data_IF_295682925840
#
_entry.id   IF_295682925840
#
_cell.length_a   1.000
_cell.length_b   1.000
_cell.length_c   1.000
_cell.angle_alpha   90.00
_cell.angle_beta   90.00
_cell.angle_gamma   90.00
#
_symmetry.space_group_name_H-M   'P 1'
#
loop_
_entity.id
_entity.type
_entity.pdbx_description
1 polymer ?
#
# COMPACT_ATOMS: atom_id res chain seq x y z
N UNK A 1 21.45 33.27 -1.98
CA UNK A 1 21.40 32.02 -2.17
C UNK A 1 21.01 31.12 -1.30
N UNK A 2 19.27 31.12 -0.88
CA UNK A 2 18.89 30.69 -0.06
C UNK A 2 17.33 29.98 -1.01
N UNK A 3 17.40 29.15 -1.62
CA UNK A 3 16.28 28.51 -2.09
C UNK A 3 16.14 26.83 -2.54
N UNK A 4 16.83 26.41 -1.51
CA UNK A 4 16.79 24.76 -1.59
C UNK A 4 16.70 24.27 -0.49
N UNK A 5 15.14 23.85 -0.05
CA UNK A 5 14.81 22.41 0.63
C UNK A 5 13.49 23.21 1.60
N UNK A 6 12.31 23.44 0.26
CA UNK A 6 10.86 23.07 0.16
C UNK A 6 10.97 21.61 0.03
N UNK A 7 10.68 20.77 1.02
CA UNK A 7 9.39 20.39 1.84
C UNK A 7 8.21 21.31 1.64
N UNK A 8 7.84 20.40 0.16
CA UNK A 8 6.16 21.42 -0.44
C UNK A 8 5.56 21.53 0.48
N UNK A 9 5.04 22.68 1.16
CA UNK A 9 4.24 22.78 1.91
C UNK A 9 2.70 22.60 1.82
N UNK A 10 1.81 21.86 2.64
CA UNK A 10 0.96 21.10 1.71
C UNK A 10 -0.13 22.03 0.76
N UNK A 11 -0.32 21.38 0.03
CA UNK A 11 -0.86 22.83 -1.04
C UNK A 11 -2.31 23.12 -0.68
N UNK A 12 -2.32 23.84 0.23
CA UNK A 12 -3.86 24.51 0.39
C UNK A 12 -4.63 25.04 -0.68
N UNK A 13 -4.53 25.10 -1.59
CA UNK A 13 -4.94 25.05 -2.96
C UNK A 13 -5.97 24.82 -3.12
N UNK A 14 -6.04 23.68 -2.81
CA UNK A 14 -7.12 22.22 -2.74
C UNK A 14 -8.05 22.33 -1.40
N UNK A 15 -7.52 23.18 -0.52
CA UNK A 15 -7.97 22.53 0.80
C UNK A 15 -8.28 21.47 1.25
N UNK A 16 -7.58 20.58 0.51
CA UNK A 16 -7.33 19.26 0.97
C UNK A 16 -5.74 18.85 2.02
N UNK A 17 -5.92 18.22 3.24
CA UNK A 17 -4.83 17.76 3.73
C UNK A 17 -4.37 16.54 3.27
N UNK A 18 -2.73 16.90 2.42
CA UNK A 18 -2.24 16.01 1.27
C UNK A 18 -1.52 15.07 2.16
N UNK A 19 -1.24 13.87 2.52
CA UNK A 19 -0.02 12.72 2.73
C UNK A 19 1.23 12.90 1.83
N UNK A 20 1.97 12.27 2.51
CA UNK A 20 3.46 11.94 1.76
C UNK A 20 3.21 11.44 0.57
N UNK A 21 2.36 10.91 -0.43
CA UNK A 21 2.00 10.15 -1.47
C UNK A 21 1.18 11.16 -2.31
N UNK A 22 0.66 12.58 -2.11
CA UNK A 22 0.22 13.45 -2.43
C UNK A 22 -1.49 13.66 -2.69
N UNK A 23 -1.82 12.29 -1.65
CA UNK A 23 -2.92 11.90 -1.56
C UNK A 23 -3.82 12.00 -0.18
N UNK A 24 -5.21 12.66 -0.05
CA UNK A 24 -5.85 12.54 1.11
C UNK A 24 -5.73 10.97 1.92
N UNK A 25 -5.29 10.31 2.08
CA UNK A 25 -4.99 8.68 2.52
C UNK A 25 -3.62 8.57 2.14
N UNK A 26 -3.20 7.27 3.11
CA UNK A 26 -1.99 6.76 3.02
C UNK A 26 -1.29 5.58 1.97
N UNK A 27 -2.32 5.15 1.39
CA UNK A 27 -2.46 3.60 -0.05
C UNK A 27 -3.12 4.72 -1.04
N UNK A 28 -2.60 4.24 -2.28
CA UNK A 28 -3.72 4.53 -3.47
C UNK A 28 -4.56 3.62 -3.57
N UNK A 29 -5.91 4.26 -3.82
CA UNK A 29 -6.71 3.23 -3.87
C UNK A 29 -7.45 2.67 -5.10
N UNK A 30 -7.19 3.72 -6.10
CA UNK A 30 -7.49 3.13 -7.64
C UNK A 30 -6.38 1.71 -7.87
N UNK A 31 -4.89 1.68 -7.56
CA UNK A 31 -4.47 0.64 -7.78
C UNK A 31 -5.12 -0.90 -7.22
N UNK A 32 -4.85 -0.75 -5.93
CA UNK A 32 -6.10 -1.45 -5.03
C UNK A 32 -7.18 -2.22 -5.70
N UNK A 33 -7.89 -1.39 -6.08
CA UNK A 33 -9.26 -1.48 -7.48
C UNK A 33 -9.08 -1.83 -8.16
N UNK A 34 -8.40 -1.47 -9.03
CA UNK A 34 -7.74 -2.32 -10.06
C UNK A 34 -7.50 -3.62 -9.85
N UNK A 35 -6.61 -4.22 -9.22
CA UNK A 35 -6.26 -5.36 -8.87
C UNK A 35 -7.54 -6.86 -8.60
N UNK A 36 -8.57 -5.93 -7.60
CA UNK A 36 -9.48 -6.20 -7.41
C UNK A 36 -10.30 -6.76 -8.61
N UNK A 37 -10.76 -5.66 -9.19
CA UNK A 37 -11.19 -5.53 -10.67
C UNK A 37 -10.80 -6.73 -11.86
N UNK A 38 -9.56 -6.89 -11.56
CA UNK A 38 -8.82 -7.49 -12.67
C UNK A 38 -8.73 -9.26 -12.12
N UNK A 39 -8.67 -9.27 -10.67
CA UNK A 39 -9.05 -10.42 -10.28
C UNK A 39 -10.56 -11.42 -10.56
N UNK A 40 -11.42 -10.43 -10.33
CA UNK A 40 -12.73 -10.59 -10.72
C UNK A 40 -13.25 -11.39 -11.60
N UNK A 41 -12.54 -10.47 -12.54
CA UNK A 41 -12.52 -10.61 -13.92
C UNK A 41 -12.07 -11.86 -14.63
N UNK A 42 -10.53 -11.81 -14.19
CA UNK A 42 -9.88 -13.30 -14.80
C UNK A 42 -10.56 -14.99 -14.35
N UNK A 43 -10.93 -14.65 -12.58
CA UNK A 43 -11.53 -15.81 -12.14
C UNK A 43 -13.05 -15.83 -13.37
N UNK A 44 -13.76 -14.64 -13.46
CA UNK A 44 -15.03 -14.73 -14.42
C UNK A 44 -14.85 -15.59 -15.61
N UNK A 45 -13.83 -15.19 -15.88
CA UNK A 45 -13.36 -16.20 -17.46
C UNK A 45 -12.84 -17.32 -17.35
N UNK A 46 -12.05 -17.44 -15.99
CA UNK A 46 -11.49 -19.13 -15.92
C UNK A 46 -12.77 -19.70 -15.85
N UNK A 47 -13.93 -19.54 -15.04
CA UNK A 47 -15.02 -20.32 -14.70
C UNK A 47 -15.66 -20.66 -16.35
N UNK A 48 -15.81 -19.34 -17.27
CA UNK A 48 -16.70 -19.37 -17.87
C UNK A 48 -15.79 -20.41 -19.35
N UNK A 49 -14.57 -20.49 -19.37
CA UNK A 49 -13.79 -21.19 -19.91
C UNK A 49 -13.85 -22.61 -20.01
N UNK A 50 -13.74 -23.03 -18.14
CA UNK A 50 -13.48 -24.46 -17.72
C UNK A 50 -15.06 -24.92 -18.01
N UNK A 51 -16.30 -24.18 -17.77
CA UNK A 51 -17.79 -24.58 -17.78
C UNK A 51 -18.10 -24.93 -19.62
N UNK A 52 -17.19 -24.04 -20.35
CA UNK A 52 -17.48 -24.10 -21.85
C UNK A 52 -16.92 -24.79 -22.30
N UNK A 53 -15.35 -25.13 -21.97
CA UNK A 53 -14.69 -26.35 -22.39
C UNK A 53 -14.86 -27.58 -22.22
N UNK A 54 -16.00 -27.74 -21.46
CA UNK A 54 -16.04 -29.04 -20.44
C UNK A 54 -15.92 -30.65 -21.49
N UNK A 55 -16.13 -30.69 -22.50
CA UNK A 55 -15.86 -31.36 -23.84
C UNK A 55 -14.41 -31.68 -24.03
N UNK A 56 -13.95 -30.69 -23.81
CA UNK A 56 -12.62 -30.97 -24.48
C UNK A 56 -11.61 -31.25 -23.72
N UNK A 57 -11.66 -30.66 -22.38
CA UNK A 57 -11.02 -31.03 -21.26
C UNK A 57 -11.27 -32.31 -20.39
N UNK A 58 -12.28 -32.98 -20.68
CA UNK A 58 -13.20 -34.37 -20.29
C UNK A 58 -12.00 -35.24 -20.18
N UNK A 59 -10.97 -35.73 -21.08
CA UNK A 59 -9.97 -36.76 -20.38
C UNK A 59 -9.09 -35.98 -19.69
N UNK A 60 -9.16 -35.10 -19.17
CA UNK A 60 -8.11 -34.23 -17.91
C UNK A 60 -9.21 -34.57 -16.50
N UNK A 61 -11.08 -34.14 -16.87
CA UNK A 61 -11.30 -34.37 -15.68
C UNK A 61 -11.94 -35.72 -14.92
N UNK A 62 -11.58 -36.50 -16.27
CA UNK A 62 -11.61 -38.40 -16.13
C UNK A 62 -10.27 -38.75 -15.27
N UNK A 63 -9.04 -37.96 -16.15
CA UNK A 63 -8.09 -38.90 -15.00
C UNK A 63 -7.52 -38.28 -13.92
N UNK A 64 -8.36 -37.07 -13.52
CA UNK A 64 -8.28 -36.65 -11.98
C UNK A 64 -9.47 -37.15 -11.00
N UNK A 65 -10.21 -37.64 -11.87
CA UNK A 65 -11.76 -37.91 -11.01
C UNK A 65 -12.73 -36.81 -10.82
N UNK A 66 -12.19 -35.94 -11.26
CA UNK A 66 -13.07 -34.59 -10.97
C UNK A 66 -14.36 -34.71 -11.44
N UNK A 67 -15.51 -34.49 -11.13
CA UNK A 67 -16.94 -34.03 -11.57
C UNK A 67 -17.24 -32.25 -11.71
N UNK A 68 -17.28 -31.91 -12.48
CA UNK A 68 -17.20 -30.32 -12.30
C UNK A 68 -18.62 -29.83 -12.62
N UNK A 69 -19.30 -29.70 -11.82
CA UNK A 69 -20.41 -28.87 -11.65
C UNK A 69 -20.64 -27.34 -12.24
N UNK A 70 -20.68 -28.09 -13.94
CA UNK A 70 -20.79 -26.62 -14.86
C UNK A 70 -22.01 -25.54 -14.76
N UNK A 71 -23.12 -25.92 -14.13
CA UNK A 71 -23.94 -24.98 -13.71
C UNK A 71 -23.37 -24.09 -12.60
N UNK A 72 -22.92 -24.55 -11.63
CA UNK A 72 -21.80 -23.69 -10.50
C UNK A 72 -21.00 -22.92 -11.11
N UNK A 73 -20.02 -23.27 -12.12
CA UNK A 73 -18.86 -22.79 -13.01
C UNK A 73 -19.63 -21.45 -13.58
N UNK A 74 -20.51 -21.74 -13.95
CA UNK A 74 -21.25 -20.75 -14.85
C UNK A 74 -21.88 -20.10 -13.50
N UNK A 75 -22.36 -19.80 -12.68
CA UNK A 75 -22.74 -18.81 -11.41
C UNK A 75 -21.62 -18.36 -10.97
N UNK A 76 -20.83 -18.90 -10.88
CA UNK A 76 -19.13 -18.51 -9.84
C UNK A 76 -18.35 -17.38 -10.65
N UNK A 77 -18.95 -17.57 -12.78
CA UNK A 77 -18.20 -16.91 -13.81
C UNK A 77 -19.28 -15.56 -13.55
N UNK A 78 -20.77 -15.56 -13.74
CA UNK A 78 -22.00 -14.10 -13.36
C UNK A 78 -21.22 -13.78 -12.03
N UNK A 79 -21.34 -14.11 -11.34
CA UNK A 79 -21.28 -13.42 -9.85
C UNK A 79 -20.03 -12.14 -9.70
N UNK A 80 -19.03 -13.21 -10.47
CA UNK A 80 -17.69 -12.28 -10.33
C UNK A 80 -17.77 -11.11 -11.88
N UNK A 81 -18.45 -11.64 -12.99
CA UNK A 81 -18.37 -10.66 -13.44
C UNK A 81 -19.32 -9.46 -13.23
N UNK A 82 -20.40 -9.86 -12.80
CA UNK A 82 -21.37 -8.62 -12.02
C UNK A 82 -20.73 -7.79 -11.11
N UNK A 83 -20.03 -8.59 -10.51
CA UNK A 83 -18.99 -7.47 -8.95
C UNK A 83 -18.03 -6.99 -9.55
N UNK A 84 -16.98 -7.37 -10.69
CA UNK A 84 -15.91 -6.46 -11.76
C UNK A 84 -16.61 -5.32 -12.11
N UNK A 85 -17.93 -5.50 -12.67
CA UNK A 85 -18.09 -4.41 -13.59
C UNK A 85 -18.65 -3.54 -12.54
N UNK A 86 -19.52 -3.47 -11.55
CA UNK A 86 -19.89 -2.79 -10.41
C UNK A 86 -18.75 -1.75 -9.65
N UNK A 87 -17.29 -2.78 -9.22
CA UNK A 87 -16.18 -2.58 -8.79
C UNK A 87 -15.47 -1.61 -9.81
N UNK A 88 -15.54 -1.82 -11.03
CA UNK A 88 -15.31 -1.04 -12.25
C UNK A 88 -15.51 0.50 -12.02
N UNK A 89 -16.93 0.49 -11.29
CA UNK A 89 -16.90 2.38 -12.11
C UNK A 89 -16.32 3.06 -10.35
N UNK A 90 -16.08 2.43 -9.84
CA UNK A 90 -15.74 2.68 -8.39
C UNK A 90 -13.89 2.98 -8.54
N UNK A 91 -13.33 2.17 -9.13
CA UNK A 91 -11.70 1.85 -9.73
C UNK A 91 -11.55 3.04 -10.35
N UNK A 92 -12.44 3.66 -11.62
CA UNK A 92 -12.07 4.41 -12.48
C UNK A 92 -12.73 5.82 -12.23
N UNK A 93 -13.82 5.78 -10.89
CA UNK A 93 -13.90 7.07 -10.14
C UNK A 93 -12.69 7.33 -9.11
N UNK A 94 -11.93 6.67 -8.16
CA UNK A 94 -10.44 6.38 -7.73
C UNK A 94 -9.17 7.02 -8.76
N UNK A 95 -9.70 6.75 -10.03
CA UNK A 95 -8.54 6.95 -11.09
C UNK A 95 -8.51 8.27 -11.56
N UNK A 96 -9.62 9.02 -11.51
CA UNK A 96 -9.54 10.04 -11.81
C UNK A 96 -9.18 10.97 -10.86
N UNK A 97 -10.14 10.66 -9.15
CA UNK A 97 -9.82 11.62 -8.21
C UNK A 97 -8.30 11.47 -8.14
N UNK A 98 -7.50 10.69 -8.24
CA UNK A 98 -5.86 10.61 -8.18
C UNK A 98 -5.49 11.16 -9.50
N UNK A 99 -5.28 11.12 -10.59
CA UNK A 99 -4.63 11.63 -11.51
C UNK A 99 -5.22 12.79 -11.72
N UNK A 100 -6.38 13.53 -10.65
CA UNK A 100 -6.65 15.24 -11.01
C UNK A 100 -5.46 15.54 -9.73
N UNK A 101 -5.02 14.74 -8.90
CA UNK A 101 -4.24 15.08 -8.17
C UNK A 101 -2.66 15.37 -8.32
N UNK A 102 -2.15 14.11 -9.21
CA UNK A 102 -1.55 13.82 -9.87
C UNK A 102 -0.58 15.40 -10.52
N UNK A 103 0.97 14.94 -10.17
CA UNK A 103 2.15 15.93 -10.81
C UNK A 103 2.96 14.89 -12.10
N UNK A 104 2.65 14.77 -12.65
CA UNK A 104 3.56 13.88 -13.80
C UNK A 104 5.54 14.32 -14.25
N UNK A 105 6.25 13.60 -13.68
CA UNK A 105 7.31 14.18 -14.12
C UNK A 105 7.53 14.96 -15.54
N UNK A 106 8.41 15.58 -15.73
CA UNK A 106 8.35 16.58 -17.13
C UNK A 106 10.37 15.48 -17.58
N UNK A 107 9.74 15.44 -18.79
CA UNK A 107 10.99 14.65 -19.75
C UNK A 107 10.80 13.38 -19.02
N UNK A 108 10.37 12.48 -18.16
CA UNK A 108 10.39 10.73 -17.61
C UNK A 108 9.41 10.17 -19.39
N UNK A 109 10.40 9.55 -18.93
CA UNK A 109 9.85 8.08 -20.32
C UNK A 109 9.90 6.69 -19.44
N UNK A 110 8.74 5.93 -19.91
CA UNK A 110 8.26 5.25 -19.23
C UNK A 110 9.55 3.65 -20.90
N UNK A 111 9.15 2.37 -20.15
CA UNK A 111 10.24 1.27 -20.46
C UNK A 111 9.51 1.81 -22.03
N UNK A 112 8.77 2.08 -22.44
CA UNK A 112 7.56 1.60 -23.69
C UNK A 112 7.85 3.10 -24.76
N UNK A 113 8.83 4.06 -24.18
CA UNK A 113 9.40 4.81 -25.08
C UNK A 113 8.01 6.57 -25.12
N UNK A 114 7.31 5.81 -23.88
CA UNK A 114 5.82 6.85 -23.72
C UNK A 114 6.50 8.28 -22.49
N UNK A 115 6.01 9.46 -22.50
CA UNK A 115 6.36 10.33 -21.71
C UNK A 115 5.39 10.15 -20.40
N UNK A 116 5.61 10.56 -19.14
CA UNK A 116 4.89 10.48 -18.35
C UNK A 116 3.23 11.26 -17.92
N UNK A 117 2.96 11.76 -18.76
CA UNK A 117 1.61 12.86 -19.13
C UNK A 117 1.11 11.54 -20.46
N UNK A 118 2.19 11.15 -21.21
CA UNK A 118 1.14 10.55 -22.48
C UNK A 118 0.53 9.61 -21.35
N UNK A 119 1.55 8.54 -20.63
CA UNK A 119 0.92 7.52 -20.55
C UNK A 119 -0.37 7.44 -19.34
N UNK A 120 -0.10 9.01 -18.92
CA UNK A 120 -1.22 9.06 -17.64
C UNK A 120 -2.69 9.13 -18.82
N UNK A 121 -2.33 10.06 -19.35
CA UNK A 121 -3.99 10.02 -20.17
C UNK A 121 -4.10 8.89 -20.95
N UNK A 122 -3.15 8.09 -21.49
CA UNK A 122 -3.65 6.59 -22.11
C UNK A 122 -3.97 5.97 -21.68
N UNK A 123 -3.79 5.76 -19.70
CA UNK A 123 -4.10 5.57 -19.18
C UNK A 123 -5.21 5.24 -18.84
N UNK A 124 -5.75 6.74 -18.32
CA UNK A 124 -6.81 7.44 -18.26
C UNK A 124 -8.49 7.02 -19.33
N UNK A 125 -8.00 6.94 -20.11
CA UNK A 125 -9.04 7.24 -21.22
C UNK A 125 -9.06 5.60 -21.87
N UNK A 126 -8.11 4.62 -21.64
CA UNK A 126 -7.82 3.18 -21.88
C UNK A 126 -8.50 2.80 -20.52
N UNK A 127 -8.69 2.99 -18.85
CA UNK A 127 -9.12 2.65 -18.09
C UNK A 127 -10.93 3.00 -18.31
N UNK A 128 -11.00 4.30 -18.55
CA UNK A 128 -13.10 4.37 -19.11
C UNK A 128 -13.22 3.64 -20.41
N UNK A 129 -12.40 3.18 -21.31
CA UNK A 129 -12.65 2.57 -22.07
C UNK A 129 -13.37 0.79 -21.42
N UNK A 130 -11.95 0.38 -20.77
CA UNK A 130 -12.10 -0.65 -20.12
C UNK A 130 -13.28 -1.06 -19.34
N UNK A 131 -14.24 0.17 -18.58
CA UNK A 131 -15.46 0.28 -17.80
C UNK A 131 -16.27 -0.16 -18.60
N UNK A 132 -16.38 0.37 -19.88
CA UNK A 132 -17.32 0.23 -21.02
C UNK A 132 -17.51 -0.95 -21.39
N UNK A 133 -16.05 -1.67 -21.62
CA UNK A 133 -15.87 -3.12 -22.16
C UNK A 133 -16.82 -4.04 -20.94
N UNK A 134 -16.10 -4.12 -19.91
CA UNK A 134 -16.62 -4.80 -19.08
C UNK A 134 -17.94 -4.53 -18.77
N UNK A 135 -18.87 -3.39 -18.44
CA UNK A 135 -20.17 -3.64 -18.43
C UNK A 135 -20.62 -4.12 -20.03
N UNK A 136 -20.12 -3.69 -21.39
CA UNK A 136 -20.64 -4.60 -22.38
C UNK A 136 -20.97 -6.17 -22.25
N UNK A 137 -19.65 -6.51 -21.85
CA UNK A 137 -19.40 -8.10 -21.58
C UNK A 137 -20.82 -8.48 -20.78
N UNK A 138 -20.51 -7.55 -19.63
CA UNK A 138 -21.88 -8.01 -18.58
C UNK A 138 -22.78 -8.21 -18.83
N UNK A 139 -23.23 -7.14 -19.46
CA UNK A 139 -24.45 -7.49 -20.38
C UNK A 139 -24.83 -8.55 -21.27
N UNK A 140 -23.65 -8.49 -21.91
CA UNK A 140 -23.91 -10.04 -23.20
C UNK A 140 -23.96 -11.28 -22.85
N UNK A 141 -23.08 -11.43 -21.27
CA UNK A 141 -23.27 -12.72 -20.64
C UNK A 141 -24.49 -12.92 -19.82
N UNK A 142 -25.05 -11.61 -19.12
CA UNK A 142 -26.61 -11.88 -19.22
C UNK A 142 -27.71 -12.24 -19.82
N UNK A 143 -27.45 -11.18 -20.87
CA UNK A 143 -28.15 -12.32 -22.17
C UNK A 143 -28.11 -13.35 -22.36
N UNK A 144 -26.57 -13.92 -22.67
CA UNK A 144 -26.77 -15.02 -22.88
C UNK A 144 -27.37 -16.36 -21.93
N UNK A 145 -27.13 -16.13 -20.63
CA UNK A 145 -27.21 -16.34 -19.28
C UNK A 145 -29.01 -17.05 -19.62
N UNK A 146 -29.80 -15.51 -19.78
CA UNK A 146 -30.58 -15.59 -18.98
C UNK A 146 -31.94 -15.92 -20.08
N UNK A 147 -32.06 -15.20 -21.29
CA UNK A 147 -32.43 -15.02 -22.59
C UNK A 147 -32.16 -15.76 -23.71
N UNK A 148 -30.88 -16.24 -24.45
CA UNK A 148 -30.26 -16.54 -25.33
C UNK A 148 -30.28 -18.01 -25.35
N UNK A 149 -29.82 -18.48 -24.14
CA UNK A 149 -29.03 -19.79 -23.88
C UNK A 149 -29.67 -20.14 -22.28
N UNK A 150 -30.42 -19.93 -22.12
CA UNK A 150 -30.68 -20.36 -20.76
C UNK A 150 -31.16 -21.77 -20.75
N UNK A 151 -31.92 -22.26 -21.72
CA UNK A 151 -32.05 -24.08 -22.17
C UNK A 151 -30.77 -24.77 -22.97
N UNK A 152 -29.93 -23.81 -22.73
CA UNK A 152 -28.47 -24.68 -23.46
C UNK A 152 -27.35 -25.11 -22.45
N UNK A 153 -27.09 -26.49 -22.52
CA UNK A 153 -26.08 -26.96 -21.39
C UNK A 153 -24.94 -25.99 -21.41
N UNK A 154 -24.73 -25.39 -22.70
CA UNK A 154 -23.62 -24.26 -22.77
C UNK A 154 -24.00 -22.93 -22.65
N UNK A 155 -24.09 -22.30 -21.30
CA UNK A 155 -25.34 -21.64 -21.25
C UNK A 155 -24.11 -20.07 -21.66
N UNK A 156 -22.99 -20.18 -21.94
CA UNK A 156 -22.12 -19.27 -22.70
C UNK A 156 -21.92 -19.76 -23.82
N UNK A 157 -21.56 -18.74 -24.81
CA UNK A 157 -20.63 -18.86 -26.19
C UNK A 157 -19.39 -18.96 -25.96
N UNK A 158 -19.09 -19.78 -27.31
CA UNK A 158 -17.15 -19.32 -27.58
C UNK A 158 -16.47 -18.25 -27.43
N UNK A 159 -17.80 -17.24 -28.52
CA UNK A 159 -17.83 -16.19 -29.35
C UNK A 159 -17.12 -14.71 -27.96
N UNK A 160 -17.97 -15.41 -26.72
CA UNK A 160 -18.46 -14.68 -25.55
C UNK A 160 -16.64 -14.72 -24.87
N UNK A 161 -16.37 -15.81 -24.75
CA UNK A 161 -15.07 -16.45 -24.38
C UNK A 161 -13.99 -15.53 -24.95
N UNK A 162 -13.78 -15.81 -26.70
CA UNK A 162 -12.91 -15.53 -27.11
C UNK A 162 -12.95 -13.71 -26.92
N UNK A 163 -13.83 -12.96 -27.00
CA UNK A 163 -14.20 -11.35 -27.17
C UNK A 163 -13.69 -11.27 -25.64
N UNK A 164 -14.05 -11.92 -24.48
CA UNK A 164 -13.38 -11.87 -23.38
C UNK A 164 -12.07 -11.52 -22.44
N UNK A 165 -11.49 -12.87 -23.82
CA UNK A 165 -9.90 -13.21 -23.65
C UNK A 165 -9.32 -11.85 -24.46
N UNK A 166 -9.70 -11.37 -25.22
CA UNK A 166 -9.29 -9.95 -25.85
C UNK A 166 -9.16 -8.30 -25.16
N UNK A 167 -10.49 -8.60 -24.39
CA UNK A 167 -10.61 -7.67 -22.99
C UNK A 167 -10.11 -7.60 -22.11
N UNK A 168 -9.28 -8.87 -21.76
CA UNK A 168 -8.27 -9.51 -20.53
C UNK A 168 -6.89 -8.79 -21.26
N UNK A 169 -6.84 -9.38 -22.54
CA UNK A 169 -5.31 -8.16 -22.81
C UNK A 169 -4.94 -7.03 -23.42
N UNK A 170 -6.40 -6.33 -23.14
CA UNK A 170 -6.63 -5.12 -23.10
C UNK A 170 -6.36 -4.53 -21.65
N UNK A 171 -6.93 -5.01 -20.74
CA UNK A 171 -7.38 -4.59 -19.44
C UNK A 171 -5.32 -4.83 -19.00
N UNK A 172 -4.90 -5.92 -19.13
CA UNK A 172 -3.39 -6.12 -18.99
C UNK A 172 -2.91 -4.92 -19.35
N UNK A 173 -2.27 -4.23 -20.46
CA UNK A 173 -1.93 -3.44 -21.26
C UNK A 173 -2.46 -2.09 -20.31
N UNK A 174 -3.56 -2.16 -19.76
CA UNK A 174 -3.91 -0.62 -18.91
C UNK A 174 -3.02 -1.03 -17.70
N UNK A 175 -3.07 -2.44 -16.99
CA UNK A 175 -2.47 -2.60 -15.94
C UNK A 175 -1.23 -1.87 -15.51
N UNK A 176 -0.38 -2.58 -17.26
CA UNK A 176 1.38 -2.05 -17.06
C UNK A 176 1.38 -0.35 -17.50
N UNK A 177 0.61 0.01 -17.65
CA UNK A 177 0.69 1.39 -17.58
C UNK A 177 0.39 1.74 -16.34
N UNK A 178 -0.97 1.52 -15.82
CA UNK A 178 -0.97 1.62 -14.59
C UNK A 178 0.46 1.56 -13.14
N UNK A 179 1.45 0.24 -13.76
CA UNK A 179 2.22 0.42 -12.96
C UNK A 179 3.56 0.72 -13.48
N UNK A 180 3.44 1.56 -14.24
CA UNK A 180 4.89 1.95 -15.03
C UNK A 180 4.33 3.75 -14.29
N UNK A 181 3.02 4.20 -14.30
CA UNK A 181 2.77 5.20 -13.81
C UNK A 181 2.89 5.29 -12.39
N UNK A 182 2.59 4.31 -11.63
CA UNK A 182 3.59 4.01 -10.33
C UNK A 182 4.83 3.80 -9.65
N UNK A 183 5.57 3.49 -10.44
CA UNK A 183 7.17 1.99 -10.53
C UNK A 183 7.78 2.81 -11.12
N UNK A 184 7.41 3.61 -12.30
CA UNK A 184 8.34 4.34 -13.36
C UNK A 184 8.64 5.56 -12.92
N UNK A 185 7.34 6.63 -12.84
CA UNK A 185 7.20 7.17 -12.71
C UNK A 185 7.05 8.04 -11.18
N UNK A 186 6.52 7.10 -10.51
CA UNK A 186 6.69 7.48 -8.25
C UNK A 186 4.96 8.21 -8.30
N UNK A 187 4.28 8.05 -9.77
CA UNK A 187 2.89 8.80 -9.37
C UNK A 187 2.11 8.02 -8.02
N UNK A 188 1.72 9.01 -6.73
CA UNK A 188 1.23 8.61 -5.86
C UNK A 188 2.34 7.43 -4.82
N UNK A 189 3.31 7.62 -4.91
CA UNK A 189 4.17 6.24 -4.87
C UNK A 189 5.50 7.07 -3.83
N UNK A 190 5.69 7.60 -3.18
CA UNK A 190 6.78 8.14 -2.39
C UNK A 190 7.81 7.23 -2.71
N UNK A 191 8.22 6.43 -1.99
CA UNK A 191 9.01 5.27 -2.35
C UNK A 191 9.73 5.53 -3.76
N UNK A 192 8.89 5.30 -4.25
CA UNK A 192 9.14 4.98 -6.32
C UNK A 192 9.88 6.12 -6.73
N UNK A 193 9.14 7.25 -5.97
CA UNK A 193 9.96 8.42 -6.93
C UNK A 193 11.11 8.72 -6.04
N UNK A 194 11.75 8.26 -4.88
CA UNK A 194 13.32 8.68 -4.55
C UNK A 194 13.87 7.85 -4.89
N UNK A 195 13.78 6.42 -5.43
CA UNK A 195 14.05 5.24 -6.16
C UNK A 195 15.00 5.80 -7.87
N UNK A 196 13.91 6.05 -8.37
CA UNK A 196 13.61 6.79 -9.74
C UNK A 196 14.57 7.97 -10.19
N UNK A 197 14.80 8.95 -9.26
CA UNK A 197 15.42 10.39 -8.44
C UNK A 197 17.03 10.16 -8.51
N UNK A 198 17.79 8.66 -8.10
CA UNK A 198 18.58 8.44 -7.48
C UNK A 198 19.00 9.26 -6.17
N UNK A 199 17.67 9.25 -5.65
CA UNK A 199 18.21 10.64 -4.17
C UNK A 199 19.34 9.06 -3.65
N UNK A 200 20.49 9.03 -2.84
CA UNK A 200 20.79 8.29 -1.92
C UNK A 200 20.07 8.36 -0.98
N UNK A 201 20.30 6.63 -0.38
CA UNK A 201 19.57 6.01 0.93
C UNK A 201 19.93 6.86 2.07
N UNK A 202 21.05 7.88 2.19
CA UNK A 202 21.23 8.85 3.25
C UNK A 202 19.83 9.72 3.43
N UNK A 203 19.84 10.45 2.34
CA UNK A 203 18.25 11.10 2.48
C UNK A 203 17.21 10.98 2.46
N UNK A 204 16.88 9.25 2.93
CA UNK A 204 15.57 7.98 2.62
C UNK A 204 15.71 8.36 4.69
N UNK A 205 16.72 8.88 5.51
CA UNK A 205 16.67 8.75 6.92
C UNK A 205 16.04 9.99 6.86
N UNK A 206 16.34 11.14 6.36
CA UNK A 206 16.19 12.36 6.93
C UNK A 206 14.76 12.81 6.78
N UNK A 207 14.04 11.83 5.43
CA UNK A 207 12.59 12.02 5.72
C UNK A 207 11.72 11.56 7.55
N UNK A 208 12.37 11.51 8.42
CA UNK A 208 11.45 11.71 9.49
C UNK A 208 10.53 12.64 9.18
N UNK A 209 9.13 12.61 9.68
CA UNK A 209 8.84 12.78 9.74
C UNK A 209 9.10 14.94 10.46
N UNK A 210 8.45 15.83 9.80
CA UNK A 210 9.56 16.78 10.45
C UNK A 210 9.02 17.32 11.66
N UNK A 211 9.83 17.57 12.64
CA UNK A 211 9.55 17.35 14.23
C UNK A 211 8.83 18.77 14.53
N UNK A 212 7.76 18.16 14.91
CA UNK A 212 6.66 19.17 15.13
C UNK A 212 7.42 20.08 16.27
N UNK A 213 7.32 21.75 15.42
CA UNK A 213 8.77 22.49 15.69
C UNK A 213 8.90 22.85 17.44
N UNK A 214 10.16 22.16 17.82
CA UNK A 214 10.28 22.50 19.22
C UNK A 214 11.95 22.55 19.14
N UNK A 215 12.29 23.37 19.04
CA UNK A 215 14.06 23.77 19.35
C UNK A 215 15.40 23.46 18.41
N UNK A 216 15.57 23.96 17.37
CA UNK A 216 17.22 24.12 17.33
C UNK A 216 18.01 23.22 18.28
N UNK A 217 18.35 22.57 17.92
CA UNK A 217 19.97 21.99 18.11
C UNK A 217 20.46 21.48 17.33
N UNK A 218 22.10 21.54 16.08
CA UNK A 218 22.58 20.75 14.98
C UNK A 218 23.48 20.04 16.06
N UNK A 219 23.84 18.24 15.73
CA UNK A 219 24.59 17.96 15.19
C UNK A 219 24.77 16.63 14.23
N UNK A 220 25.32 16.82 13.45
CA UNK A 220 25.81 15.54 12.00
C UNK A 220 25.80 14.14 12.75
N UNK A 221 25.00 13.36 12.29
CA UNK A 221 25.18 11.66 12.35
C UNK A 221 26.32 11.23 11.45
N UNK A 222 27.08 10.71 12.07
CA UNK A 222 27.62 9.85 11.25
C UNK A 222 27.05 8.46 10.24
N UNK A 223 27.21 8.01 9.15
CA UNK A 223 26.88 6.86 8.61
C UNK A 223 27.02 5.75 9.57
N UNK A 224 26.48 4.88 9.55
CA UNK A 224 25.86 3.54 9.92
C UNK A 224 24.85 3.15 10.96
N UNK A 225 23.43 3.05 10.73
CA UNK A 225 22.57 2.66 11.40
C UNK A 225 22.95 1.41 12.24
N UNK A 226 22.69 1.20 13.56
CA UNK A 226 22.99 0.27 14.75
C UNK A 226 21.47 0.05 15.05
N UNK A 227 20.82 -1.04 15.30
CA UNK A 227 19.38 -1.22 16.14
C UNK A 227 18.97 0.07 17.00
N UNK A 228 18.01 -0.03 17.55
CA UNK A 228 17.37 1.29 17.99
C UNK A 228 18.09 0.98 19.71
N UNK A 229 19.22 1.78 19.83
CA UNK A 229 20.14 1.87 21.20
C UNK A 229 19.72 3.25 22.16
N UNK A 230 19.86 2.49 23.50
CA UNK A 230 19.82 3.46 24.34
C UNK A 230 20.82 4.89 24.87
N UNK A 231 20.04 5.80 24.40
CA UNK A 231 21.05 6.97 24.53
C UNK A 231 20.68 7.85 25.18
N UNK A 232 21.89 8.60 26.38
CA UNK A 232 21.45 9.57 27.45
C UNK A 232 21.98 11.01 26.79
N UNK A 233 21.22 12.01 26.67
CA UNK A 233 21.42 12.73 26.20
C UNK A 233 20.94 14.38 27.65
N UNK A 234 22.04 14.48 27.92
CA UNK A 234 21.78 15.78 29.21
C UNK A 234 21.49 14.89 30.65
N UNK A 235 20.33 14.59 31.06
CA UNK A 235 19.32 14.17 32.11
C UNK A 235 18.14 13.83 31.49
N UNK A 236 18.45 13.23 30.25
CA UNK A 236 17.32 12.61 29.67
C UNK A 236 17.59 11.57 28.61
N UNK A 237 17.06 10.38 28.71
CA UNK A 237 16.96 8.77 28.26
C UNK A 237 16.25 8.54 27.17
N UNK A 238 16.59 8.21 25.93
CA UNK A 238 16.02 7.87 24.77
C UNK A 238 16.07 6.51 24.59
N UNK A 239 15.31 6.21 23.53
CA UNK A 239 15.31 4.58 22.58
C UNK A 239 15.47 5.00 21.39
N UNK A 240 16.61 4.67 20.57
CA UNK A 240 16.09 5.38 19.48
C UNK A 240 16.15 7.09 19.17
N UNK A 241 15.05 7.56 18.65
CA UNK A 241 14.83 8.57 18.31
C UNK A 241 13.27 9.30 19.51
N UNK A 242 13.05 8.26 20.50
CA UNK A 242 11.79 8.78 21.42
C UNK A 242 12.43 9.22 22.83
N UNK A 243 12.10 10.35 23.48
CA UNK A 243 12.51 10.42 24.98
C UNK A 243 11.49 9.47 25.31
N UNK A 244 12.42 8.84 26.49
CA UNK A 244 11.59 7.76 27.23
C UNK A 244 11.54 8.32 28.91
N UNK A 245 12.43 9.05 29.65
CA UNK A 245 12.56 9.47 30.77
C UNK A 245 13.11 10.78 30.95
N UNK A 246 13.18 11.45 32.11
CA UNK A 246 14.54 12.62 32.35
C UNK A 246 15.20 11.82 33.68
N UNK A 247 16.02 11.52 33.86
CA UNK A 247 17.24 10.99 34.96
C UNK A 247 17.20 12.01 35.80
N UNK A 248 17.25 11.48 37.06
CA UNK A 248 17.52 12.21 38.46
C UNK A 248 18.99 13.08 38.63
N UNK A 249 19.45 13.82 38.74
CA UNK A 249 20.70 14.45 39.21
C UNK A 249 21.65 13.40 39.75
N UNK A 250 20.96 12.25 40.79
CA UNK A 250 21.97 11.64 41.62
C UNK A 250 21.99 9.97 40.33
N UNK A 251 21.48 9.84 39.68
CA UNK A 251 22.02 9.27 39.07
C UNK A 251 23.18 8.64 38.13
N UNK A 252 23.65 7.05 38.03
CA UNK A 252 24.71 6.45 37.18
C UNK A 252 25.02 6.54 36.35
N UNK A 253 24.76 7.73 35.57
CA UNK A 253 24.20 7.29 33.60
C UNK A 253 25.02 6.66 32.90
N UNK A 254 26.20 6.37 33.39
CA UNK A 254 27.29 5.67 32.20
C UNK A 254 26.95 4.46 32.87
N UNK A 255 26.82 3.70 34.11
CA UNK A 255 26.50 2.42 34.19
C UNK A 255 25.56 2.26 34.05
N UNK A 256 24.06 2.94 33.63
CA UNK A 256 22.66 2.98 33.46
C UNK A 256 22.87 2.30 31.79
N UNK A 257 23.23 3.55 30.81
CA UNK A 257 23.48 3.30 29.96
C UNK A 257 24.22 1.83 29.14
N UNK A 258 25.30 1.32 29.75
CA UNK A 258 26.46 0.25 29.64
C UNK A 258 24.87 -1.06 30.24
N UNK A 259 24.70 -1.29 30.83
CA UNK A 259 23.69 -1.96 31.77
C UNK A 259 22.34 -2.28 30.07
N UNK A 260 21.64 -1.48 29.85
CA UNK A 260 20.59 -0.85 29.30
C UNK A 260 20.95 -1.57 27.16
N UNK A 261 22.17 -1.07 26.77
CA UNK A 261 22.69 -1.59 25.74
C UNK A 261 23.33 -3.30 25.67
N UNK A 262 23.73 -3.65 27.11
CA UNK A 262 24.43 -4.90 26.80
C UNK A 262 23.30 -5.86 26.73
N UNK A 263 22.25 -5.80 27.69
CA UNK A 263 21.02 -6.91 27.33
C UNK A 263 20.59 -6.92 26.26
N UNK A 264 20.55 -5.66 25.43
CA UNK A 264 19.55 -5.41 24.44
C UNK A 264 17.87 -5.51 24.78
N UNK A 265 17.64 -4.91 26.02
CA UNK A 265 16.31 -4.57 26.00
C UNK A 265 15.20 -3.56 25.18
N UNK A 266 14.59 -4.22 24.80
CA UNK A 266 13.71 -3.22 23.98
C UNK A 266 12.71 -3.10 25.32
N UNK A 267 11.66 -1.52 24.60
CA UNK A 267 10.81 -1.31 25.22
C UNK A 267 9.69 -1.96 26.05
N UNK A 268 9.91 -2.99 25.52
CA UNK A 268 8.26 -3.96 25.76
C UNK A 268 8.96 -5.12 27.12
N UNK A 269 10.21 -5.35 27.53
CA UNK A 269 10.93 -5.79 28.54
C UNK A 269 10.40 -5.43 29.90
N UNK A 270 9.77 -4.08 29.98
CA UNK A 270 9.52 -3.57 31.04
C UNK A 270 7.61 -3.65 31.75
N UNK A 271 7.82 -3.63 32.94
CA UNK A 271 6.30 -3.74 33.22
C UNK A 271 6.24 -2.94 34.50
N UNK A 272 4.77 -2.22 35.03
CA UNK A 272 4.39 -1.61 36.26
C UNK A 272 3.85 -2.38 37.16
N UNK A 273 4.23 -1.76 38.43
CA UNK A 273 3.68 -2.76 39.31
C UNK A 273 3.52 -1.97 40.57
N UNK A 274 2.74 -1.20 40.57
CA UNK A 274 2.21 0.10 41.62
C UNK A 274 3.29 1.45 41.32
N UNK A 275 3.99 1.75 42.08
CA UNK A 275 5.01 2.91 41.85
C UNK A 275 6.36 2.13 41.69
N UNK A 276 6.72 0.94 41.16
CA UNK A 276 7.60 0.96 40.71
C UNK A 276 7.66 0.41 39.08
N UNK A 277 8.99 0.44 38.49
CA UNK A 277 9.36 -0.22 37.14
C UNK A 277 9.69 -1.57 37.62
N UNK A 278 9.14 -2.73 36.56
CA UNK A 278 9.89 -4.11 36.97
C UNK A 278 10.15 -3.77 34.84
N UNK A 279 11.93 -4.81 35.17
CA UNK A 279 12.56 -5.26 34.22
C UNK A 279 11.90 -6.80 34.55
N UNK A 280 10.64 -7.53 33.93
CA UNK A 280 10.69 -8.76 34.00
C UNK A 280 9.62 -8.40 35.57
N UNK A 281 9.92 -9.85 36.36
CA UNK A 281 9.44 -9.94 37.23
C UNK A 281 10.36 -8.79 38.61
N UNK A 282 11.76 -7.95 38.22
CA UNK A 282 12.56 -7.68 39.05
C UNK A 282 12.40 -6.26 38.71
N UNK A 283 12.04 -5.67 40.27
CA UNK A 283 12.08 -4.47 40.13
C UNK A 283 13.56 -3.69 39.95
N UNK A 284 12.98 -2.30 38.99
CA UNK A 284 14.54 -1.87 38.80
C UNK A 284 14.21 -0.61 40.07
N UNK A 285 15.63 -0.66 40.69
CA UNK A 285 15.81 0.76 41.54
C UNK A 285 15.89 2.14 41.12
N UNK A 286 14.90 1.98 40.94
CA UNK A 286 15.09 4.08 40.22
C UNK A 286 14.49 4.91 41.26
N UNK A 287 15.33 5.49 41.70
CA UNK A 287 15.23 7.07 42.98
C UNK A 287 14.14 7.65 41.84
N UNK A 288 13.14 7.36 41.60
CA UNK A 288 11.54 8.49 41.16
C UNK A 288 10.78 8.65 41.58
N UNK A 289 9.99 9.43 41.76
CA UNK A 289 9.01 10.13 42.11
C UNK A 289 7.57 9.33 41.44
N UNK A 290 6.78 8.94 41.64
CA UNK A 290 5.60 8.75 41.17
C UNK A 290 5.45 8.92 39.86
N UNK A 291 5.12 10.17 39.61
CA UNK A 291 4.65 10.81 39.05
C UNK A 291 5.83 10.48 36.95
N UNK A 292 7.11 10.29 37.24
CA UNK A 292 7.87 9.95 36.32
C UNK A 292 7.73 8.57 35.82
N UNK A 293 7.12 7.92 36.81
CA UNK A 293 7.02 6.44 36.24
C UNK A 293 5.52 6.02 35.14
N UNK A 294 4.60 7.41 35.56
CA UNK A 294 3.51 7.48 34.82
C UNK A 294 3.51 7.75 33.34
N UNK A 295 4.77 8.66 33.18
CA UNK A 295 5.43 9.67 32.03
C UNK A 295 6.17 8.44 30.92
N UNK A 296 6.76 7.91 31.72
CA UNK A 296 7.83 6.41 31.49
C UNK A 296 6.85 5.23 30.49
N UNK A 297 5.97 5.01 31.40
CA UNK A 297 4.55 4.09 30.99
C UNK A 297 3.59 4.75 29.38
N UNK A 298 3.28 6.18 29.73
CA UNK A 298 2.86 6.84 27.84
C UNK A 298 4.04 6.60 27.10
N UNK A 299 4.95 6.97 27.92
CA UNK A 299 6.22 6.94 26.29
C UNK A 299 6.53 5.60 25.82
N UNK A 300 6.43 4.51 26.59
CA UNK A 300 7.16 3.07 26.11
C UNK A 300 5.38 2.27 25.94
N UNK A 301 4.12 3.04 26.27
CA UNK A 301 3.12 2.45 25.20
C UNK A 301 2.87 2.84 23.85
N UNK A 302 3.26 4.34 23.80
CA UNK A 302 3.39 5.16 22.70
C UNK A 302 4.32 5.12 21.45
N UNK A 303 5.27 3.65 21.64
CA UNK A 303 6.08 2.94 20.83
C UNK A 303 5.76 1.86 20.57
N UNK A 304 3.89 1.53 20.57
CA UNK A 304 3.52 0.39 19.42
C UNK A 304 2.34 1.20 18.63
#
# INVERSE_FOLDING_TARGET
>A
MIGSLLATSPDWSSGLDLGLNGLPYTLPVHPNLVHFTIGLFSIALIFDVIATSHGLLRPIYDGLKINPDRAAYYDLGWWNLLAAALITFVTVAFGFFEMLLAEPPAGAVSPWGLPALETMYLHGVGGVFSLFMIVLLTVWRGLERYRWRSRQRAQVSLRYVAVSLLVLGFISVQAEMGAQLGGTFGLHNTAALHISEQQSVAELQTLTIPARSVGQAISTPTTNYPLPRWEIQGDRLYYGVAEVLTLPTSADRAALLTQLNERNWSADDFAIAGNQLLLGDRPLPLAASSDHLYRLQAALLSLR
#
